data_IF_963053426639
#
_entry.id   IF_963053426639
#
_cell.length_a   1.000
_cell.length_b   1.000
_cell.length_c   1.000
_cell.angle_alpha   90.00
_cell.angle_beta   90.00
_cell.angle_gamma   90.00
#
_symmetry.space_group_name_H-M   'P 1'
#
loop_
_entity.id
_entity.type
_entity.pdbx_description
1 polymer ?
#
# COMPACT_ATOMS: atom_id res chain seq x y z
N UNK A 1 6.55 23.36 -35.60
CA UNK A 1 6.86 24.28 -34.35
C UNK A 1 6.10 23.47 -32.76
N UNK A 2 6.88 23.07 -31.67
CA UNK A 2 6.18 22.37 -30.48
C UNK A 2 5.06 23.21 -29.99
N UNK A 3 3.95 22.52 -30.13
CA UNK A 3 2.43 22.93 -29.92
C UNK A 3 2.63 23.53 -28.47
N UNK A 4 2.19 24.86 -27.80
CA UNK A 4 1.49 25.60 -26.81
C UNK A 4 1.01 24.71 -25.90
N UNK A 5 1.63 24.30 -25.29
CA UNK A 5 -0.16 23.79 -24.06
C UNK A 5 0.23 24.37 -22.68
N UNK A 6 -1.03 24.62 -22.78
CA UNK A 6 -1.27 24.65 -20.92
C UNK A 6 -2.42 23.77 -20.27
N UNK A 7 -1.54 23.10 -19.34
CA UNK A 7 -2.45 22.61 -18.29
C UNK A 7 -2.58 23.45 -17.28
N UNK A 8 -4.21 22.88 -16.87
CA UNK A 8 -5.06 23.33 -15.29
C UNK A 8 -4.41 22.24 -14.78
N UNK A 9 -4.78 23.02 -13.45
CA UNK A 9 -4.83 21.89 -11.81
C UNK A 9 -4.78 22.16 -10.87
N UNK A 10 -5.04 21.73 -9.54
CA UNK A 10 -4.94 22.48 -8.53
C UNK A 10 -3.63 21.96 -7.67
N UNK A 11 -3.76 22.76 -6.52
CA UNK A 11 -2.68 22.52 -5.70
C UNK A 11 -1.68 21.79 -5.43
N UNK A 12 -2.53 20.70 -5.06
CA UNK A 12 -2.07 19.24 -4.69
C UNK A 12 -1.01 18.26 -5.44
N UNK A 13 -2.15 18.87 -7.24
CA UNK A 13 -1.51 17.94 -8.46
C UNK A 13 -0.17 18.89 -8.58
N UNK A 14 -0.02 20.15 -8.96
CA UNK A 14 1.12 21.04 -9.19
C UNK A 14 2.55 20.22 -9.29
N UNK A 15 3.08 20.07 -8.12
CA UNK A 15 4.65 19.34 -8.11
C UNK A 15 4.84 18.23 -9.27
N UNK A 16 3.67 17.67 -8.82
CA UNK A 16 3.44 16.11 -9.83
C UNK A 16 3.61 16.54 -11.06
N UNK A 17 2.54 17.19 -11.57
CA UNK A 17 2.84 17.96 -12.97
C UNK A 17 3.88 18.54 -13.37
N UNK A 18 4.37 18.84 -12.67
CA UNK A 18 5.96 19.91 -12.93
C UNK A 18 6.92 18.91 -13.41
N UNK A 19 6.65 17.90 -12.88
CA UNK A 19 7.72 16.89 -12.68
C UNK A 19 8.01 15.61 -13.61
N UNK A 20 6.23 15.57 -13.92
CA UNK A 20 5.73 14.55 -15.17
C UNK A 20 5.91 15.46 -16.81
N UNK A 21 5.91 16.30 -16.89
CA UNK A 21 6.29 17.44 -17.68
C UNK A 21 7.45 17.69 -17.98
N UNK A 22 8.31 17.82 -17.51
CA UNK A 22 10.02 17.78 -17.13
C UNK A 22 10.23 16.27 -17.80
N UNK A 23 9.73 15.22 -17.25
CA UNK A 23 10.58 14.12 -17.68
C UNK A 23 9.84 13.81 -19.70
N UNK A 24 8.91 14.76 -20.13
CA UNK A 24 9.20 14.77 -21.82
C UNK A 24 10.43 15.52 -22.24
N UNK A 25 10.84 16.22 -21.65
CA UNK A 25 12.33 16.72 -22.14
C UNK A 25 11.85 18.27 -23.07
N UNK A 26 12.40 17.89 -24.23
CA UNK A 26 12.25 18.98 -25.30
C UNK A 26 10.59 19.46 -25.80
N UNK A 27 9.95 17.94 -25.92
CA UNK A 27 8.56 18.09 -26.33
C UNK A 27 8.15 19.31 -25.39
N UNK A 28 8.09 18.96 -24.15
CA UNK A 28 7.32 19.57 -22.91
C UNK A 28 8.14 21.68 -23.05
N UNK A 29 8.84 21.71 -23.70
CA UNK A 29 9.58 22.85 -23.83
C UNK A 29 8.53 24.14 -24.05
N UNK A 30 7.79 23.93 -24.52
CA UNK A 30 6.41 24.68 -24.79
C UNK A 30 5.49 24.47 -23.70
N UNK A 31 5.41 24.15 -22.93
CA UNK A 31 4.35 23.39 -22.29
C UNK A 31 4.49 24.02 -21.05
N UNK A 32 3.53 24.41 -20.42
CA UNK A 32 3.33 25.21 -18.44
C UNK A 32 1.72 24.79 -18.14
N UNK A 33 2.27 25.34 -16.98
CA UNK A 33 1.20 24.75 -15.80
C UNK A 33 0.55 26.02 -15.31
N UNK A 34 -1.04 25.69 -14.92
CA UNK A 34 -1.49 27.04 -14.54
C UNK A 34 -2.08 26.12 -12.95
N UNK A 35 -1.77 26.86 -11.81
CA UNK A 35 -2.83 26.32 -10.48
C UNK A 35 -3.80 27.85 -10.65
N UNK A 36 -5.12 26.23 -10.55
CA UNK A 36 -6.48 27.70 -10.62
C UNK A 36 -6.58 28.07 -9.42
N UNK A 37 -6.14 27.66 -8.49
CA UNK A 37 -6.16 28.11 -6.96
C UNK A 37 -7.49 27.24 -5.88
N UNK A 38 -7.64 26.14 -6.29
CA UNK A 38 -8.43 24.74 -5.94
C UNK A 38 -6.85 23.91 -5.13
N UNK A 39 -7.49 23.50 -4.11
CA UNK A 39 -6.72 21.97 -3.46
C UNK A 39 -6.37 20.49 -4.10
N UNK A 40 -7.51 20.67 -4.74
CA UNK A 40 -7.98 19.52 -5.73
C UNK A 40 -8.40 19.51 -7.08
N UNK A 41 -7.97 19.06 -7.87
CA UNK A 41 -8.45 19.59 -9.58
C UNK A 41 -9.76 19.09 -9.41
N UNK A 42 -10.37 18.08 -8.75
CA UNK A 42 -11.78 17.29 -9.04
C UNK A 42 -12.85 18.70 -8.58
N UNK A 43 -12.22 19.82 -7.82
CA UNK A 43 -13.54 20.72 -7.29
C UNK A 43 -13.02 22.16 -8.41
N UNK A 44 -12.54 21.59 -9.50
CA UNK A 44 -12.43 23.24 -10.88
C UNK A 44 -13.61 22.60 -11.47
N UNK A 45 -14.41 23.67 -11.71
CA UNK A 45 -15.44 24.13 -12.01
C UNK A 45 -15.26 25.12 -13.26
N UNK A 46 -16.07 25.38 -14.26
CA UNK A 46 -16.26 26.47 -15.28
C UNK A 46 -15.96 27.57 -14.87
N UNK A 47 -17.21 28.32 -13.60
CA UNK A 47 -17.00 29.24 -13.52
C UNK A 47 -15.65 29.96 -12.70
N UNK A 48 -15.15 29.09 -11.55
CA UNK A 48 -13.48 28.92 -11.50
C UNK A 48 -12.58 29.84 -12.51
N UNK A 49 -12.79 28.83 -13.66
CA UNK A 49 -11.82 28.53 -14.74
C UNK A 49 -12.26 29.59 -14.93
N UNK A 50 -13.26 30.44 -15.57
CA UNK A 50 -13.41 31.65 -16.06
C UNK A 50 -13.04 32.97 -15.37
N UNK A 51 -12.91 32.88 -13.57
CA UNK A 51 -12.69 34.11 -12.80
C UNK A 51 -11.61 33.94 -13.15
N UNK A 52 -10.43 32.56 -12.97
CA UNK A 52 -9.16 32.98 -12.16
C UNK A 52 -8.22 32.69 -13.62
N UNK A 53 -8.28 31.98 -14.79
CA UNK A 53 -7.58 31.40 -15.71
C UNK A 53 -7.09 33.29 -16.22
N UNK A 54 -5.89 33.83 -16.17
CA UNK A 54 -5.58 35.05 -16.65
C UNK A 54 -5.57 35.03 -18.23
N UNK A 55 -6.03 36.50 -18.59
CA UNK A 55 -6.12 36.85 -20.07
C UNK A 55 -5.12 38.06 -20.37
N UNK A 56 -4.69 37.63 -21.63
CA UNK A 56 -4.84 37.19 -22.90
C UNK A 56 -3.64 35.71 -22.33
N UNK A 57 -4.85 34.59 -22.94
CA UNK A 57 -3.88 33.09 -22.99
C UNK A 57 -2.69 33.21 -24.16
N UNK A 58 -2.04 32.35 -23.59
CA UNK A 58 -0.69 32.46 -24.17
C UNK A 58 -0.50 30.73 -24.63
N UNK A 59 -1.01 30.00 -24.76
CA UNK A 59 -1.40 28.76 -25.44
C UNK A 59 -2.35 28.51 -26.59
N UNK A 60 -1.75 27.09 -27.13
CA UNK A 60 -2.31 27.08 -28.75
C UNK A 60 -3.56 25.85 -28.19
N UNK A 61 -3.75 25.24 -26.76
CA UNK A 61 -4.50 24.47 -26.59
C UNK A 61 -4.32 24.22 -25.18
N UNK A 62 -5.55 24.34 -24.03
CA UNK A 62 -5.16 24.28 -22.70
C UNK A 62 -5.97 22.77 -22.70
N UNK A 63 -5.56 22.09 -21.92
CA UNK A 63 -5.64 20.55 -21.20
C UNK A 63 -6.21 20.70 -19.58
N UNK A 64 -7.27 20.42 -19.60
CA UNK A 64 -8.26 20.27 -18.36
C UNK A 64 -7.54 19.05 -17.71
N UNK A 65 -7.83 18.51 -16.53
CA UNK A 65 -7.31 17.54 -15.44
C UNK A 65 -9.26 16.48 -16.12
N UNK A 66 -9.12 15.38 -16.52
CA UNK A 66 -10.15 14.70 -17.09
C UNK A 66 -11.26 14.61 -16.07
N UNK A 67 -11.16 14.97 -14.83
CA UNK A 67 -12.46 14.95 -14.11
C UNK A 67 -13.25 15.92 -13.66
N UNK A 68 -12.38 17.10 -14.50
CA UNK A 68 -13.34 18.34 -14.61
C UNK A 68 -14.30 18.83 -15.42
N UNK A 69 -15.54 18.95 -14.74
CA UNK A 69 -16.98 18.78 -15.33
C UNK A 69 -16.81 20.31 -15.64
N UNK A 70 -16.62 20.65 -16.84
CA UNK A 70 -16.41 21.97 -17.44
C UNK A 70 -17.21 22.13 -18.57
N UNK A 71 -17.85 22.62 -19.47
CA UNK A 71 -18.39 23.27 -20.73
C UNK A 71 -17.06 23.47 -21.40
N UNK A 72 -16.55 22.78 -22.55
CA UNK A 72 -15.25 22.61 -23.34
C UNK A 72 -15.52 23.93 -24.34
N UNK A 73 -16.85 24.17 -24.98
CA UNK A 73 -16.97 25.10 -25.86
C UNK A 73 -17.29 26.04 -25.57
N UNK A 74 -18.21 26.57 -24.50
CA UNK A 74 -17.63 27.74 -23.70
C UNK A 74 -16.81 28.51 -23.30
N UNK A 75 -15.98 27.31 -22.57
CA UNK A 75 -14.65 27.87 -22.35
C UNK A 75 -13.35 28.03 -23.69
N UNK A 76 -13.78 27.22 -24.84
CA UNK A 76 -13.13 27.34 -25.99
C UNK A 76 -13.69 28.83 -26.64
N UNK A 77 -14.75 29.82 -26.51
CA UNK A 77 -15.21 30.69 -27.11
C UNK A 77 -15.06 31.94 -26.55
N UNK A 78 -14.87 31.78 -24.70
CA UNK A 78 -14.48 32.90 -23.81
C UNK A 78 -12.71 32.78 -23.54
N UNK A 79 -11.73 32.08 -24.37
CA UNK A 79 -10.60 32.74 -24.09
C UNK A 79 -9.76 32.23 -25.85
N UNK A 80 -10.87 31.60 -26.68
CA UNK A 80 -10.03 32.17 -28.09
C UNK A 80 -9.22 30.87 -28.28
N UNK A 81 -9.18 29.80 -27.58
CA UNK A 81 -8.17 28.38 -27.67
C UNK A 81 -9.04 27.41 -27.55
N UNK A 82 -8.68 26.17 -28.09
CA UNK A 82 -9.25 25.34 -28.14
C UNK A 82 -9.21 24.66 -26.01
N UNK A 83 -10.03 23.56 -25.79
CA UNK A 83 -10.06 23.09 -24.24
C UNK A 83 -9.91 21.68 -24.46
N UNK A 84 -9.18 20.98 -24.01
CA UNK A 84 -9.38 19.61 -23.52
C UNK A 84 -9.44 18.64 -22.43
N UNK A 85 -10.21 17.74 -22.53
CA UNK A 85 -10.06 17.20 -21.11
C UNK A 85 -8.81 15.86 -21.65
N UNK A 86 -8.06 15.94 -20.80
CA UNK A 86 -6.50 15.57 -20.54
C UNK A 86 -7.00 13.86 -19.68
N UNK A 87 -6.17 13.07 -18.89
CA UNK A 87 -6.84 11.94 -18.36
C UNK A 87 -7.36 12.48 -17.16
N UNK A 88 -7.76 11.29 -16.27
CA UNK A 88 -8.11 11.65 -15.43
C UNK A 88 -7.19 11.66 -14.06
N UNK A 89 -6.17 10.73 -14.25
CA UNK A 89 -4.98 10.87 -13.88
C UNK A 89 -3.68 11.35 -14.43
N UNK A 90 -2.63 11.73 -13.42
CA UNK A 90 -1.34 12.47 -14.47
C UNK A 90 -0.34 11.14 -14.51
N UNK A 91 -0.76 10.41 -13.89
CA UNK A 91 0.36 9.11 -14.76
C UNK A 91 -0.16 8.40 -15.62
N UNK A 92 -1.04 9.27 -16.19
CA UNK A 92 -2.12 8.25 -17.83
C UNK A 92 -1.53 9.25 -18.72
N UNK A 93 -0.92 10.41 -18.35
CA UNK A 93 -0.96 11.60 -19.21
C UNK A 93 0.40 10.76 -20.05
N UNK A 94 1.91 10.24 -19.59
CA UNK A 94 2.53 9.47 -21.03
C UNK A 94 1.36 8.90 -21.85
N UNK A 95 0.75 7.93 -21.59
CA UNK A 95 -0.34 7.79 -22.14
C UNK A 95 -1.09 7.97 -23.40
N UNK A 96 -1.86 9.05 -22.36
CA UNK A 96 -2.61 10.26 -22.89
C UNK A 96 -1.79 10.82 -24.76
N UNK A 97 -0.61 11.36 -24.24
CA UNK A 97 0.49 11.39 -25.20
C UNK A 97 1.14 10.17 -25.74
N UNK A 98 0.84 9.60 -26.17
CA UNK A 98 0.84 7.76 -26.66
C UNK A 98 1.90 7.16 -26.36
N UNK A 99 3.17 7.79 -25.22
CA UNK A 99 3.83 7.14 -24.68
C UNK A 99 3.88 6.07 -23.45
N UNK A 100 4.66 5.22 -23.04
CA UNK A 100 4.38 4.33 -22.00
C UNK A 100 5.02 5.08 -20.87
N UNK A 101 4.36 5.27 -19.69
CA UNK A 101 4.62 5.97 -18.45
C UNK A 101 5.59 4.96 -18.21
N UNK A 102 6.18 5.34 -17.22
CA UNK A 102 7.22 4.70 -16.23
C UNK A 102 6.63 4.04 -14.83
N UNK A 103 7.03 2.55 -14.66
CA UNK A 103 6.76 2.48 -13.03
C UNK A 103 7.75 3.34 -11.97
N UNK A 104 6.43 3.51 -10.85
CA UNK A 104 7.07 4.25 -9.66
C UNK A 104 8.23 3.19 -9.12
N UNK A 105 9.91 3.62 -9.02
CA UNK A 105 10.78 3.04 -8.01
C UNK A 105 10.27 2.74 -6.04
N UNK A 106 9.48 1.94 -6.24
CA UNK A 106 9.47 1.07 -4.66
C UNK A 106 10.52 0.72 -3.99
N UNK A 107 11.85 0.71 -4.31
CA UNK A 107 12.81 -0.36 -3.77
C UNK A 107 13.43 0.37 -2.44
N UNK A 108 13.37 1.33 -2.72
CA UNK A 108 13.34 2.61 -1.42
C UNK A 108 12.44 2.48 -0.08
N UNK A 109 12.50 2.71 1.26
CA UNK A 109 12.26 2.99 1.81
C UNK A 109 12.77 3.44 3.23
N UNK A 110 12.42 4.63 3.73
CA UNK A 110 12.89 4.96 5.24
C UNK A 110 12.38 4.52 6.94
N UNK A 111 10.99 3.95 6.46
CA UNK A 111 10.33 3.33 7.82
C UNK A 111 10.90 1.93 7.92
N UNK A 112 11.22 1.54 9.07
CA UNK A 112 11.93 0.34 9.78
C UNK A 112 10.72 -0.07 10.52
N UNK A 113 10.24 -1.77 10.25
CA UNK A 113 9.23 -2.52 10.88
C UNK A 113 9.90 -3.58 11.83
N UNK A 114 9.17 -3.17 13.53
CA UNK A 114 9.60 -4.34 14.47
C UNK A 114 8.03 -5.12 14.44
N UNK A 115 8.49 -6.36 13.89
CA UNK A 115 7.67 -7.28 14.06
C UNK A 115 7.66 -8.20 15.30
N UNK A 116 6.62 -8.04 16.19
CA UNK A 116 6.41 -8.56 17.55
C UNK A 116 5.95 -10.26 17.01
N UNK A 117 7.08 -10.92 17.90
CA UNK A 117 6.54 -12.24 17.78
C UNK A 117 5.99 -12.55 19.84
N UNK A 118 5.02 -11.96 19.75
CA UNK A 118 4.01 -12.25 21.32
C UNK A 118 4.27 -13.01 22.08
N UNK A 119 4.04 -14.55 21.25
CA UNK A 119 4.58 -15.78 22.50
C UNK A 119 5.94 -16.22 22.06
N UNK A 120 6.99 -15.47 22.15
CA UNK A 120 8.65 -15.91 22.10
C UNK A 120 9.09 -16.45 23.25
N UNK A 121 7.85 -16.46 24.33
CA UNK A 121 8.44 -16.58 25.75
C UNK A 121 7.96 -18.48 25.67
N UNK A 122 6.63 -19.08 24.93
CA UNK A 122 6.56 -19.99 25.28
C UNK A 122 6.79 -21.21 24.21
N UNK A 123 7.27 -20.10 22.52
CA UNK A 123 7.90 -21.19 21.71
C UNK A 123 9.10 -21.79 21.96
N UNK A 124 9.85 -22.69 21.06
CA UNK A 124 11.39 -22.87 21.29
C UNK A 124 12.30 -21.78 20.43
N UNK A 125 13.40 -22.18 20.48
CA UNK A 125 14.20 -20.76 20.19
C UNK A 125 13.83 -21.47 17.90
N UNK A 126 14.01 -22.99 17.90
CA UNK A 126 13.70 -23.15 16.42
C UNK A 126 12.45 -22.96 15.62
N UNK A 127 11.38 -23.01 16.64
CA UNK A 127 10.11 -21.68 16.28
C UNK A 127 10.23 -20.56 16.02
N UNK A 128 10.96 -19.81 16.82
CA UNK A 128 11.07 -18.53 16.73
C UNK A 128 11.76 -17.80 15.93
N UNK A 129 12.97 -18.85 15.27
CA UNK A 129 13.84 -18.64 14.18
C UNK A 129 12.81 -18.84 13.38
N UNK A 130 12.08 -19.70 13.03
CA UNK A 130 11.36 -20.13 11.60
C UNK A 130 10.35 -18.86 11.46
N UNK A 131 9.62 -18.42 12.59
CA UNK A 131 8.83 -17.15 12.55
C UNK A 131 9.34 -15.76 12.15
N UNK A 132 10.44 -16.08 12.71
CA UNK A 132 11.47 -14.40 12.59
C UNK A 132 11.89 -14.52 11.16
N UNK A 133 11.93 -15.57 10.49
CA UNK A 133 12.61 -15.97 8.88
C UNK A 133 10.86 -15.17 8.17
N UNK A 134 10.15 -15.49 8.63
CA UNK A 134 8.77 -15.64 7.65
C UNK A 134 8.61 -13.78 7.88
N UNK A 135 8.51 -13.41 9.40
CA UNK A 135 8.40 -12.05 9.50
C UNK A 135 9.23 -11.30 8.56
N UNK A 136 10.71 -11.66 8.40
CA UNK A 136 11.64 -11.15 7.39
C UNK A 136 11.35 -10.90 6.24
N UNK A 137 10.96 -12.09 5.14
CA UNK A 137 10.98 -12.72 4.31
C UNK A 137 9.70 -11.67 3.64
N UNK A 138 8.43 -11.31 4.70
CA UNK A 138 7.56 -10.51 4.65
C UNK A 138 7.53 -9.26 4.98
N UNK A 139 9.34 -8.49 5.34
CA UNK A 139 9.58 -7.27 5.04
C UNK A 139 10.08 -6.31 6.67
N UNK A 140 9.77 -7.63 7.58
CA UNK A 140 10.48 -6.97 9.18
C UNK A 140 11.68 -6.47 8.52
N UNK A 141 12.39 -5.38 9.53
CA UNK A 141 13.57 -5.01 9.47
C UNK A 141 14.30 -5.75 11.10
N UNK A 142 13.23 -5.58 12.41
CA UNK A 142 14.31 -5.92 13.29
C UNK A 142 12.72 -6.97 13.88
N UNK A 143 12.75 -7.73 14.62
CA UNK A 143 12.13 -8.78 15.25
C UNK A 143 12.27 -8.89 16.19
N UNK A 144 10.94 -8.23 16.95
CA UNK A 144 10.87 -7.85 18.21
C UNK A 144 10.59 -9.28 19.53
N UNK A 145 10.84 -9.59 20.25
CA UNK A 145 10.47 -10.88 21.27
C UNK A 145 9.25 -9.89 22.08
N UNK A 146 8.36 -10.51 22.16
CA UNK A 146 7.22 -10.39 23.30
C UNK A 146 7.73 -11.21 24.70
N UNK A 147 7.68 -10.73 25.97
CA UNK A 147 7.67 -11.60 26.60
C UNK A 147 5.88 -11.58 27.63
N UNK A 148 5.60 -12.63 27.70
CA UNK A 148 3.93 -13.06 28.03
C UNK A 148 4.45 -12.80 29.92
N UNK A 149 3.22 -11.51 30.05
CA UNK A 149 2.71 -11.19 31.66
C UNK A 149 2.94 -12.71 32.67
N UNK A 150 3.62 -12.21 33.65
CA UNK A 150 3.43 -13.45 34.33
C UNK A 150 3.93 -15.12 33.97
N UNK A 151 4.88 -14.80 32.63
CA UNK A 151 5.50 -16.15 32.22
C UNK A 151 7.17 -15.96 32.30
N UNK A 152 7.79 -16.94 32.56
CA UNK A 152 9.42 -16.91 32.44
C UNK A 152 9.87 -16.69 31.18
N UNK A 153 10.52 -16.78 30.81
CA UNK A 153 11.35 -16.86 29.57
C UNK A 153 12.48 -17.50 29.91
N UNK A 154 12.82 -18.49 30.06
CA UNK A 154 14.10 -18.99 30.44
C UNK A 154 15.39 -19.37 29.33
N UNK A 155 14.95 -19.21 28.48
CA UNK A 155 15.50 -19.87 27.33
C UNK A 155 15.85 -18.19 26.43
N UNK A 156 15.50 -17.33 26.75
CA UNK A 156 15.60 -15.43 26.41
C UNK A 156 17.21 -15.92 25.60
N UNK A 157 18.15 -15.67 26.26
CA UNK A 157 19.72 -15.44 25.63
C UNK A 157 20.05 -16.24 24.68
N UNK A 158 19.61 -17.70 25.25
CA UNK A 158 19.91 -18.79 23.67
C UNK A 158 19.02 -17.88 22.58
N UNK A 159 17.58 -17.74 22.49
CA UNK A 159 16.92 -17.15 21.58
C UNK A 159 17.62 -15.97 20.81
N UNK A 160 17.85 -14.82 21.68
CA UNK A 160 18.59 -13.62 21.19
C UNK A 160 20.02 -13.93 20.50
N UNK A 161 21.11 -14.95 20.83
CA UNK A 161 22.18 -14.70 20.99
C UNK A 161 21.89 -15.24 19.20
N UNK A 162 21.20 -17.12 18.96
CA UNK A 162 20.50 -17.88 18.02
C UNK A 162 20.26 -16.75 16.63
N UNK A 163 19.02 -15.86 17.20
CA UNK A 163 18.66 -14.41 15.94
C UNK A 163 19.55 -13.68 15.85
N UNK A 164 20.95 -13.33 16.25
CA UNK A 164 21.67 -12.31 16.55
C UNK A 164 23.05 -13.00 14.67
N UNK A 165 23.18 -14.38 15.47
CA UNK A 165 24.05 -15.50 15.05
C UNK A 165 23.94 -15.80 13.04
N UNK A 166 22.40 -15.67 12.67
CA UNK A 166 21.82 -15.48 11.28
C UNK A 166 21.53 -13.98 10.88
N UNK A 167 21.87 -12.96 11.59
CA UNK A 167 21.87 -11.36 11.26
C UNK A 167 20.88 -11.25 11.46
N UNK A 168 19.91 -11.43 12.10
CA UNK A 168 18.65 -10.37 12.47
C UNK A 168 18.72 -9.41 13.60
N UNK A 169 17.97 -8.51 13.09
CA UNK A 169 17.75 -7.41 14.68
C UNK A 169 17.36 -7.70 15.12
N UNK A 170 17.43 -7.29 16.77
CA UNK A 170 16.56 -8.13 17.83
C UNK A 170 16.18 -6.91 18.44
N UNK A 171 14.78 -7.11 19.63
CA UNK A 171 14.56 -5.84 19.88
C UNK A 171 13.57 -6.91 21.09
N UNK A 172 13.31 -6.52 22.25
CA UNK A 172 13.15 -7.05 23.14
C UNK A 172 12.09 -6.33 23.92
N UNK A 173 10.53 -6.64 24.18
CA UNK A 173 9.31 -6.17 24.93
C UNK A 173 9.18 -6.74 26.33
N UNK A 174 9.65 -6.52 27.40
CA UNK A 174 9.10 -7.13 28.70
C UNK A 174 8.87 -5.89 29.55
N UNK A 175 7.83 -5.87 30.38
CA UNK A 175 7.55 -5.48 31.90
C UNK A 175 8.26 -5.83 32.79
N UNK A 176 8.86 -6.55 32.49
CA UNK A 176 10.13 -6.78 34.06
C UNK A 176 11.52 -6.11 33.40
N UNK A 177 12.02 -5.85 34.71
CA UNK A 177 13.18 -5.46 34.36
C UNK A 177 14.66 -6.39 34.36
N UNK A 178 14.22 -7.37 34.78
CA UNK A 178 14.92 -9.06 34.88
C UNK A 178 15.09 -9.52 33.63
N UNK A 179 14.34 -9.16 32.92
CA UNK A 179 14.26 -9.91 31.76
C UNK A 179 14.79 -8.73 30.72
N UNK A 180 14.55 -7.84 30.95
CA UNK A 180 15.17 -6.38 30.07
C UNK A 180 17.11 -6.55 30.23
N UNK A 181 17.50 -6.19 31.43
CA UNK A 181 18.54 -6.75 31.73
C UNK A 181 19.39 -8.20 31.13
N UNK A 182 18.56 -9.35 31.00
CA UNK A 182 19.11 -9.90 30.61
C UNK A 182 19.10 -9.93 28.91
N UNK A 183 18.50 -9.46 28.42
CA UNK A 183 18.11 -9.43 27.15
C UNK A 183 19.14 -8.02 26.80
N UNK A 184 19.98 -7.22 27.49
CA UNK A 184 20.48 -6.50 27.30
C UNK A 184 22.13 -7.12 27.28
N UNK A 185 22.54 -7.62 28.17
CA UNK A 185 23.46 -8.34 28.53
C UNK A 185 23.31 -9.36 27.09
N UNK A 186 22.15 -10.00 26.82
CA UNK A 186 22.56 -10.99 25.98
C UNK A 186 22.92 -10.11 24.27
N UNK A 187 22.65 -9.11 24.16
CA UNK A 187 23.17 -8.13 23.05
C UNK A 187 21.59 -8.09 21.94
N UNK A 188 20.48 -8.04 22.88
CA UNK A 188 19.47 -7.33 21.85
C UNK A 188 20.16 -5.99 21.52
N UNK A 189 19.51 -5.20 20.23
CA UNK A 189 20.07 -4.47 19.93
C UNK A 189 19.06 -2.42 20.15
N UNK A 190 18.03 -3.14 20.50
CA UNK A 190 16.73 -2.73 21.06
C UNK A 190 15.92 -3.35 22.51
N UNK A 191 15.73 -2.61 23.39
CA UNK A 191 14.86 -2.61 24.41
C UNK A 191 13.24 -1.97 24.65
N UNK A 192 12.14 -2.37 24.35
CA UNK A 192 11.22 -1.46 24.37
C UNK A 192 10.37 -1.17 26.08
N UNK A 193 9.88 -0.17 25.84
CA UNK A 193 9.03 0.67 26.69
C UNK A 193 9.80 0.87 28.25
N UNK A 194 11.33 1.24 28.13
CA UNK A 194 11.40 2.43 28.73
C UNK A 194 11.20 3.61 29.43
N UNK A 195 11.67 3.91 30.66
CA UNK A 195 11.36 5.46 30.97
C UNK A 195 12.66 6.18 31.84
N UNK A 196 11.92 7.01 32.77
CA UNK A 196 12.99 7.94 33.10
C UNK A 196 13.79 6.94 34.95
N UNK A 197 12.88 6.18 34.97
CA UNK A 197 13.16 5.10 36.14
C UNK A 197 14.18 3.79 35.65
N UNK A 198 13.75 3.09 34.25
CA UNK A 198 14.18 1.77 33.52
C UNK A 198 15.63 2.03 32.75
N UNK A 199 15.16 3.49 32.26
CA UNK A 199 17.05 3.73 31.79
C UNK A 199 18.48 3.36 32.19
N UNK A 200 18.12 3.50 33.76
CA UNK A 200 19.49 2.92 34.62
C UNK A 200 19.70 1.60 33.55
N UNK A 201 18.63 0.76 33.58
CA UNK A 201 19.20 -1.15 32.78
C UNK A 201 20.38 -0.62 32.07
N UNK A 202 20.65 0.34 31.47
CA UNK A 202 21.73 0.67 30.18
C UNK A 202 22.80 1.25 31.09
N UNK A 203 24.21 0.65 30.48
CA UNK A 203 25.90 1.85 30.92
C UNK A 203 25.36 3.07 29.96
N UNK A 204 26.28 3.99 30.92
CA UNK A 204 26.59 5.05 28.94
C UNK A 204 27.18 5.18 28.23
N UNK A 205 26.67 5.40 27.17
CA UNK A 205 27.15 5.19 26.03
C UNK A 205 27.28 3.56 25.30
N UNK A 206 25.75 3.01 25.71
CA UNK A 206 25.63 2.09 25.36
C UNK A 206 24.99 1.70 23.98
N UNK A 207 25.28 0.62 23.22
CA UNK A 207 24.86 0.60 22.01
C UNK A 207 23.99 0.67 21.46
N UNK A 208 23.41 0.22 22.65
CA UNK A 208 22.09 -0.66 22.40
C UNK A 208 20.91 0.92 22.58
N UNK A 209 20.17 1.01 21.83
CA UNK A 209 19.01 2.08 21.72
C UNK A 209 17.66 1.53 21.91
N UNK A 210 17.49 2.10 23.36
CA UNK A 210 16.05 1.95 23.77
C UNK A 210 15.09 2.82 23.30
N UNK A 211 13.51 2.26 23.15
CA UNK A 211 12.41 2.91 23.32
C UNK A 211 11.61 3.57 24.51
N UNK A 212 12.04 4.93 24.06
CA UNK A 212 11.03 5.43 25.57
C UNK A 212 9.65 5.69 25.36
N UNK A 213 8.94 5.04 26.68
CA UNK A 213 7.80 5.79 26.87
C UNK A 213 7.35 6.68 27.84
N UNK A 214 6.55 7.45 28.40
CA UNK A 214 5.95 7.94 29.12
C UNK A 214 5.65 7.06 30.10
N UNK A 215 6.11 7.66 31.24
CA UNK A 215 5.47 7.12 32.66
C UNK A 215 5.15 8.71 33.59
N UNK A 216 3.58 8.63 33.74
CA UNK A 216 2.34 7.99 33.23
C UNK A 216 2.35 7.38 32.01
N UNK A 217 1.23 6.97 31.59
CA UNK A 217 0.93 7.25 30.33
C UNK A 217 0.11 8.36 29.92
N UNK A 218 0.94 8.70 28.26
CA UNK A 218 0.42 9.96 27.97
C UNK A 218 0.94 11.43 28.80
N UNK A 219 1.91 10.83 29.68
CA UNK A 219 2.67 12.33 29.74
C UNK A 219 3.89 12.82 29.18
N UNK A 220 3.93 13.50 28.71
CA UNK A 220 4.99 13.87 27.14
C UNK A 220 6.37 14.60 28.08
N UNK A 221 5.71 15.46 29.37
CA UNK A 221 6.87 15.52 30.35
C UNK A 221 7.89 14.96 30.61
N UNK A 222 7.50 13.70 31.03
CA UNK A 222 8.16 12.43 31.70
C UNK A 222 9.02 11.55 30.47
N UNK A 223 8.59 11.84 29.59
CA UNK A 223 8.66 11.22 27.90
C UNK A 223 10.29 12.01 27.51
N UNK A 224 9.73 13.53 27.54
CA UNK A 224 11.25 14.67 27.66
C UNK A 224 12.14 14.16 28.76
N UNK A 225 12.00 14.15 29.59
CA UNK A 225 12.57 14.25 31.02
C UNK A 225 14.00 12.48 30.94
N UNK A 226 13.23 11.70 30.36
CA UNK A 226 13.39 10.32 29.96
C UNK A 226 14.63 10.67 28.75
N UNK A 227 14.02 11.08 27.52
CA UNK A 227 14.90 12.00 26.36
C UNK A 227 16.32 12.47 27.06
N UNK A 228 16.08 13.43 27.93
CA UNK A 228 16.99 14.34 28.23
C UNK A 228 18.31 13.49 29.01
N UNK A 229 17.45 12.37 29.80
CA UNK A 229 18.53 11.53 30.24
C UNK A 229 19.56 10.76 29.41
N UNK A 230 18.73 10.23 28.83
CA UNK A 230 19.32 9.40 27.68
C UNK A 230 20.72 10.34 26.43
N UNK A 231 20.45 11.64 26.47
CA UNK A 231 21.47 12.35 25.82
C UNK A 231 22.62 12.77 26.84
N UNK A 232 22.13 13.08 28.46
CA UNK A 232 23.25 13.19 28.78
C UNK A 232 24.48 12.36 29.39
N UNK A 233 23.62 10.91 28.87
CA UNK A 233 24.47 9.61 29.03
C UNK A 233 24.97 9.44 28.21
N UNK A 234 24.91 9.84 26.94
CA UNK A 234 25.19 9.44 25.30
C UNK A 234 24.95 8.53 24.55
N UNK A 235 23.72 8.20 25.12
CA UNK A 235 22.43 6.98 24.56
C UNK A 235 21.55 7.56 23.85
N UNK A 236 22.01 7.05 22.73
CA UNK A 236 21.00 7.15 21.34
C UNK A 236 19.63 6.37 21.60
N UNK A 237 18.81 6.76 21.31
CA UNK A 237 16.83 6.45 21.92
C UNK A 237 15.99 6.49 20.64
N UNK A 238 14.86 5.87 20.85
CA UNK A 238 13.82 6.39 19.79
C UNK A 238 11.97 6.73 20.94
N UNK A 239 11.50 7.63 20.77
CA UNK A 239 10.45 7.95 21.52
C UNK A 239 9.17 7.26 21.31
N UNK A 240 8.15 7.02 22.04
CA UNK A 240 7.14 6.41 21.50
C UNK A 240 5.92 7.08 22.80
N UNK A 241 4.85 7.84 22.48
CA UNK A 241 3.99 8.46 22.52
C UNK A 241 2.86 7.62 23.39
N UNK A 242 3.19 6.43 22.46
CA UNK A 242 1.96 5.40 22.92
C UNK A 242 0.59 5.49 21.88
N UNK A 243 0.03 5.07 21.04
CA UNK A 243 -0.97 4.81 20.12
C UNK A 243 -2.09 3.94 21.12
N UNK A 244 -3.00 4.98 20.98
CA UNK A 244 -4.57 4.57 22.16
C UNK A 244 -5.07 3.63 20.81
N UNK A 245 -6.20 2.59 21.26
CA UNK A 245 -7.02 2.16 20.49
C UNK A 245 -8.32 3.14 20.45
N UNK A 246 -8.98 3.14 19.22
CA UNK A 246 -10.77 3.79 18.95
C UNK A 246 -11.11 3.38 20.31
N UNK A 247 -11.89 4.74 20.69
CA UNK A 247 -12.46 4.70 21.94
C UNK A 247 -11.76 4.77 23.34
N UNK A 248 -10.91 4.83 23.35
CA UNK A 248 -10.08 4.50 24.38
C UNK A 248 -8.75 5.31 24.87
N UNK A 249 -8.89 6.66 23.42
CA UNK A 249 -7.89 7.68 23.71
C UNK A 249 -7.24 7.45 22.25
N UNK A 250 -7.40 7.39 21.25
CA UNK A 250 -7.22 7.45 19.74
C UNK A 250 -6.68 9.05 19.41
N UNK A 251 -8.19 10.07 19.79
CA UNK A 251 -7.51 11.43 18.97
C UNK A 251 -7.04 11.82 19.80
N UNK A 252 -6.61 11.50 21.22
CA UNK A 252 -5.67 12.40 22.34
C UNK A 252 -4.43 11.83 21.41
N UNK A 253 -4.42 10.27 21.76
CA UNK A 253 -2.78 9.74 20.98
C UNK A 253 -2.51 10.16 20.44
N UNK A 254 -3.04 10.69 18.63
CA UNK A 254 -2.50 11.62 18.02
C UNK A 254 -2.21 12.42 17.83
N UNK A 255 -2.65 13.58 18.64
CA UNK A 255 -2.32 14.44 19.27
C UNK A 255 -1.47 14.51 20.19
N UNK A 256 -0.93 14.07 20.89
CA UNK A 256 0.01 13.48 21.39
C UNK A 256 1.69 13.24 20.54
N UNK A 257 1.47 12.73 19.26
CA UNK A 257 2.15 12.65 18.18
C UNK A 257 2.87 13.81 18.14
N UNK A 258 1.82 14.49 17.35
CA UNK A 258 2.13 15.61 17.08
C UNK A 258 2.52 16.77 17.42
N UNK A 259 1.99 16.91 18.68
CA UNK A 259 3.09 17.48 20.15
C UNK A 259 3.96 17.23 20.49
N UNK A 260 4.83 15.87 20.05
CA UNK A 260 5.78 15.18 20.43
C UNK A 260 7.14 15.34 19.04
N UNK A 261 6.43 15.21 17.69
CA UNK A 261 7.03 15.66 16.96
C UNK A 261 7.52 17.54 17.20
N UNK A 262 6.37 18.76 17.58
CA UNK A 262 6.79 19.60 17.69
C UNK A 262 7.86 19.98 18.35
N UNK A 263 7.81 19.46 19.35
CA UNK A 263 8.97 19.87 20.66
C UNK A 263 9.83 19.30 20.66
N UNK A 264 10.11 17.97 19.65
CA UNK A 264 11.26 16.96 19.30
C UNK A 264 11.27 17.30 18.14
N UNK A 265 11.68 18.43 16.94
CA UNK A 265 11.61 18.09 15.57
C UNK A 265 12.81 16.38 14.66
N UNK A 266 13.76 16.94 15.56
CA UNK A 266 14.57 16.07 14.55
C UNK A 266 14.74 14.44 15.81
N UNK A 267 13.97 14.12 16.55
CA UNK A 267 14.09 12.79 17.22
C UNK A 267 13.48 11.58 16.57
N UNK A 268 14.04 10.41 16.86
CA UNK A 268 13.45 9.06 16.22
C UNK A 268 12.09 8.71 16.87
N UNK A 269 11.22 8.49 16.15
CA UNK A 269 10.34 7.68 17.00
C UNK A 269 9.29 6.51 15.99
N UNK A 270 8.74 6.26 17.42
CA UNK A 270 8.15 4.77 17.10
C UNK A 270 6.62 5.37 16.86
N UNK A 271 5.63 4.08 16.26
CA UNK A 271 4.63 3.80 15.97
C UNK A 271 3.71 2.46 16.63
N UNK A 272 3.15 2.31 17.46
CA UNK A 272 2.68 1.11 17.90
C UNK A 272 1.77 0.72 16.52
N UNK A 273 1.46 0.58 15.98
CA UNK A 273 0.39 0.17 15.13
C UNK A 273 -0.76 -1.04 15.17
N UNK A 274 -0.44 -1.82 15.91
CA UNK A 274 -1.17 -2.76 16.56
C UNK A 274 -2.35 -2.65 17.45
N UNK A 275 -2.55 -1.59 18.34
CA UNK A 275 -3.71 -1.54 18.65
C UNK A 275 -5.10 -0.61 17.27
N UNK A 276 -4.92 -0.28 16.60
CA UNK A 276 -5.79 -0.11 15.29
C UNK A 276 -5.78 -1.09 14.60
N UNK A 277 -4.83 -2.25 13.99
CA UNK A 277 -4.86 -3.03 12.80
C UNK A 277 -5.68 -4.50 13.70
N UNK A 278 -5.10 -4.94 15.08
CA UNK A 278 -5.77 -5.71 15.94
C UNK A 278 -7.21 -5.85 15.89
N UNK A 279 -7.56 -4.34 16.59
CA UNK A 279 -8.62 -4.02 17.48
C UNK A 279 -9.52 -3.77 17.10
N UNK A 280 -9.63 -3.28 15.17
CA UNK A 280 -10.79 -3.01 13.94
C UNK A 280 -11.33 -3.94 13.49
N UNK A 281 -12.17 -4.60 13.64
CA UNK A 281 -13.08 -5.17 12.25
C UNK A 281 -13.02 -4.48 11.12
N UNK A 282 -11.95 -3.87 10.52
CA UNK A 282 -12.03 -3.44 9.00
C UNK A 282 -10.15 -4.35 8.24
N UNK A 283 -10.38 -4.03 6.98
CA UNK A 283 -9.43 -4.64 6.14
C UNK A 283 -8.31 -3.72 6.52
N UNK A 284 -7.30 -4.42 7.37
CA UNK A 284 -6.05 -3.54 8.37
C UNK A 284 -5.26 -3.15 6.91
N UNK A 285 -5.35 -3.54 5.42
CA UNK A 285 -4.50 -2.73 4.72
C UNK A 285 -5.09 -0.99 4.59
N UNK A 286 -6.00 -0.64 4.34
CA UNK A 286 -6.97 0.70 5.13
C UNK A 286 -6.49 1.50 5.84
N UNK A 287 -6.73 1.09 7.16
CA UNK A 287 -5.90 0.62 8.70
C UNK A 287 -4.46 1.33 8.42
N UNK A 288 -3.95 0.57 7.73
CA UNK A 288 -2.21 0.62 7.85
C UNK A 288 -2.08 1.76 6.64
N UNK A 289 -2.49 1.75 5.96
CA UNK A 289 -2.54 3.00 4.93
C UNK A 289 -2.30 4.30 4.92
N UNK A 290 -3.57 4.52 6.09
CA UNK A 290 -3.67 5.80 6.90
C UNK A 290 -2.76 6.08 7.60
N UNK A 291 -2.82 5.20 9.17
CA UNK A 291 -1.70 4.98 10.17
C UNK A 291 -0.01 5.24 9.45
N UNK A 292 0.42 4.54 8.00
CA UNK A 292 1.53 5.22 7.16
C UNK A 292 1.69 6.28 7.07
N UNK A 293 0.67 7.03 6.77
CA UNK A 293 0.52 8.20 5.95
C UNK A 293 0.52 9.21 7.33
N UNK A 294 -0.10 9.26 8.26
CA UNK A 294 0.48 9.99 9.47
C UNK A 294 2.03 9.78 9.88
N UNK A 295 2.37 8.61 9.95
CA UNK A 295 4.07 8.15 9.70
C UNK A 295 4.59 9.22 9.04
N UNK A 296 4.34 8.89 7.96
CA UNK A 296 5.18 9.94 6.76
C UNK A 296 5.17 11.22 6.74
N UNK A 297 4.12 11.90 7.70
CA UNK A 297 3.74 13.49 7.70
C UNK A 297 4.33 13.78 9.06
N UNK A 298 4.66 13.18 9.95
CA UNK A 298 5.13 13.31 11.05
C UNK A 298 6.70 12.78 11.07
N UNK A 299 7.24 11.89 10.27
CA UNK A 299 8.45 11.59 9.91
C UNK A 299 8.29 10.32 11.02
N UNK A 300 7.99 9.95 11.32
CA UNK A 300 8.01 8.44 12.33
C UNK A 300 8.46 7.40 11.66
N UNK A 301 9.35 7.00 11.91
CA UNK A 301 10.76 5.74 11.58
C UNK A 301 10.67 4.39 11.79
N UNK A 302 9.97 4.47 12.91
CA UNK A 302 9.95 2.90 13.30
C UNK A 302 8.49 2.91 13.83
N UNK A 303 8.04 1.20 13.18
CA UNK A 303 6.82 1.02 12.79
C UNK A 303 6.74 -0.12 14.45
N UNK A 304 6.11 -0.14 14.59
CA UNK A 304 5.92 -1.50 15.72
C UNK A 304 4.49 -2.48 15.22
N UNK A 305 4.97 -3.29 15.02
CA UNK A 305 3.46 -3.92 14.38
C UNK A 305 3.30 -5.68 15.11
N UNK A 306 2.51 -6.08 15.34
CA UNK A 306 2.18 -7.38 15.78
C UNK A 306 1.04 -8.56 15.02
N UNK A 307 1.14 -9.80 14.99
CA UNK A 307 0.08 -10.50 13.79
C UNK A 307 -0.15 -11.77 15.18
N UNK A 308 -1.44 -11.24 16.33
CA UNK A 308 -1.24 -12.72 16.29
C UNK A 308 -2.99 -12.91 16.34
N UNK A 309 -4.24 -12.08 15.80
CA UNK A 309 -5.35 -12.67 14.92
C UNK A 309 -5.12 -13.69 13.63
N UNK A 310 -6.06 -14.31 13.47
CA UNK A 310 -6.01 -14.61 11.70
C UNK A 310 -6.34 -13.60 10.87
N UNK A 311 -6.82 -12.06 11.37
CA UNK A 311 -7.54 -11.18 10.76
C UNK A 311 -6.17 -10.16 10.29
N UNK A 312 -5.31 -10.11 11.35
CA UNK A 312 -4.03 -9.38 10.34
C UNK A 312 -3.10 -10.11 9.85
N UNK A 313 -3.13 -11.27 8.77
CA UNK A 313 -2.72 -12.58 8.54
C UNK A 313 -1.13 -11.83 7.57
N UNK A 314 -1.27 -10.66 6.73
CA UNK A 314 -0.91 -10.13 6.16
C UNK A 314 0.07 -8.94 6.56
N UNK A 315 -0.23 -8.26 8.06
CA UNK A 315 0.13 -7.01 8.27
C UNK A 315 0.92 -6.74 7.89
N UNK A 316 2.50 -7.37 8.03
CA UNK A 316 3.91 -6.84 7.97
C UNK A 316 4.04 -6.53 5.99
N UNK A 317 3.46 -7.04 5.46
CA UNK A 317 3.57 -6.82 3.65
C UNK A 317 2.76 -6.11 3.48
N UNK A 318 2.19 -5.75 4.76
CA UNK A 318 1.07 -4.09 3.88
C UNK A 318 1.76 -3.37 4.47
N UNK A 319 2.37 -3.55 5.82
CA UNK A 319 3.29 -2.09 6.13
C UNK A 319 4.61 -1.59 5.57
N UNK A 320 5.03 -3.21 4.66
CA UNK A 320 6.25 -2.87 3.60
C UNK A 320 5.53 -2.41 1.94
N UNK A 321 4.66 -2.87 1.87
CA UNK A 321 4.16 -1.88 0.88
C UNK A 321 3.53 -0.26 0.80
N UNK A 322 3.15 -0.11 2.05
CA UNK A 322 2.65 0.93 2.45
C UNK A 322 3.77 1.68 2.97
N UNK A 323 4.73 1.61 3.43
CA UNK A 323 6.10 2.25 3.70
C UNK A 323 6.58 2.81 2.50
N UNK A 324 6.91 1.69 1.33
CA UNK A 324 7.48 1.70 -0.06
C UNK A 324 6.70 2.96 -0.78
N UNK A 325 5.34 2.69 -0.98
CA UNK A 325 4.23 3.79 -1.81
C UNK A 325 4.75 5.34 -1.24
N UNK A 326 4.44 5.56 0.18
CA UNK A 326 4.47 6.65 0.78
C UNK A 326 5.57 7.25 1.16
N UNK A 327 6.71 6.41 1.12
CA UNK A 327 8.17 6.88 0.61
C UNK A 327 8.33 7.25 -0.86
N UNK A 328 7.93 6.83 -1.65
CA UNK A 328 8.11 7.61 -3.48
C UNK A 328 7.24 8.32 -3.51
N UNK A 329 6.14 8.54 -2.93
CA UNK A 329 5.06 10.00 -3.29
C UNK A 329 5.22 10.86 -2.58
N UNK A 330 5.67 10.39 -1.17
CA UNK A 330 6.87 11.88 -0.60
C UNK A 330 7.81 12.39 -1.32
N UNK A 331 8.63 11.76 -1.01
CA UNK A 331 9.59 12.21 -2.41
C UNK A 331 9.33 12.68 -3.57
N UNK A 332 8.27 12.91 -4.01
CA UNK A 332 7.73 13.07 -5.42
C UNK A 332 6.88 14.31 -4.88
N UNK A 333 6.53 14.91 -3.71
CA UNK A 333 5.80 15.82 -3.00
C UNK A 333 4.04 15.31 -4.18
N UNK A 334 3.96 14.04 -4.00
CA UNK A 334 2.43 13.88 -4.74
C UNK A 334 1.58 13.27 -3.81
N UNK A 335 0.27 13.40 -3.81
CA UNK A 335 -0.72 11.93 -3.19
C UNK A 335 0.14 10.68 -3.22
N UNK A 336 -0.43 9.72 -2.87
CA UNK A 336 0.19 8.56 -2.63
C UNK A 336 -0.80 7.23 -3.41
N UNK A 337 -1.29 8.01 -5.06
CA UNK A 337 -1.67 7.20 -5.88
C UNK A 337 -1.35 6.75 -6.67
N UNK A 338 -1.57 5.84 -7.45
CA UNK A 338 -0.84 5.29 -8.63
C UNK A 338 0.55 5.12 -8.55
N UNK A 339 1.08 4.66 -7.74
CA UNK A 339 2.29 4.06 -7.01
C UNK A 339 2.72 2.71 -6.80
N UNK A 340 1.13 2.31 -6.17
CA UNK A 340 1.37 0.68 -5.76
C UNK A 340 -0.57 0.06 -5.88
N UNK A 341 -0.54 -0.63 -6.42
CA UNK A 341 -1.50 -1.69 -6.30
C UNK A 341 -1.68 -3.08 -4.87
N UNK A 342 -0.24 -2.76 -4.29
CA UNK A 342 -0.25 -3.92 -3.53
C UNK A 342 -1.42 -3.88 -2.06
N UNK A 343 -1.50 -2.64 -2.01
CA UNK A 343 -2.70 -2.73 -0.75
C UNK A 343 -4.74 -2.61 -1.16
N UNK A 344 -4.72 -2.70 -2.82
CA UNK A 344 -5.90 -2.70 -3.13
C UNK A 344 -6.26 -4.07 -3.70
N UNK A 345 -6.56 -4.77 -2.55
CA UNK A 345 -6.86 -6.19 -1.92
C UNK A 345 -8.24 -6.30 -2.31
N UNK A 346 -9.46 -6.04 -2.21
CA UNK A 346 -10.38 -6.48 -2.60
C UNK A 346 -10.94 -5.84 -4.24
N UNK A 347 -10.43 -4.88 -4.51
CA UNK A 347 -11.02 -4.50 -6.14
C UNK A 347 -9.44 -3.74 -6.71
N UNK A 348 -9.80 -3.66 -7.65
CA UNK A 348 -9.04 -3.06 -8.84
C UNK A 348 -9.47 -1.56 -9.38
N UNK A 349 -8.33 -0.55 -9.49
CA UNK A 349 -8.67 0.52 -10.16
C UNK A 349 -9.10 0.51 -11.64
N UNK A 350 -8.94 -0.92 -12.28
CA UNK A 350 -9.61 -0.78 -13.88
C UNK A 350 -10.20 -2.26 -14.23
N UNK A 351 -11.36 -2.54 -13.34
CA UNK A 351 -11.45 -4.26 -13.41
C UNK A 351 -12.08 -4.89 -14.92
N UNK A 352 -11.97 -4.04 -15.71
CA UNK A 352 -12.57 -4.36 -16.76
C UNK A 352 -12.13 -3.86 -18.25
N UNK A 353 -11.41 -4.70 -19.11
CA UNK A 353 -10.44 -4.69 -20.31
C UNK A 353 -11.00 -3.71 -21.19
N UNK A 354 -12.55 -4.08 -21.60
CA UNK A 354 -13.42 -4.05 -22.56
C UNK A 354 -14.56 -3.91 -22.52
N UNK A 355 -15.35 -3.03 -22.73
CA UNK A 355 -16.50 -2.65 -23.10
C UNK A 355 -17.40 -3.49 -23.34
N UNK A 356 -18.59 -3.71 -22.73
CA UNK A 356 -20.01 -4.80 -23.47
C UNK A 356 -19.72 -4.95 -24.52
N UNK A 357 -19.67 -3.77 -25.84
CA UNK A 357 -19.57 -3.26 -27.20
C UNK A 357 -18.42 -3.69 -28.02
N UNK A 358 -17.37 -4.00 -27.31
CA UNK A 358 -16.18 -4.62 -27.94
C UNK A 358 -16.13 -6.17 -27.55
N UNK A 359 -16.56 -6.47 -26.67
CA UNK A 359 -16.76 -7.68 -26.65
C UNK A 359 -17.75 -8.66 -27.40
N UNK A 360 -19.06 -7.84 -27.74
CA UNK A 360 -19.87 -8.56 -28.32
C UNK A 360 -19.09 -8.40 -29.98
N UNK A 361 -18.40 -7.31 -30.38
CA UNK A 361 -17.94 -7.11 -31.57
C UNK A 361 -17.13 -8.72 -31.94
N UNK A 362 -16.24 -8.71 -30.66
CA UNK A 362 -15.40 -9.58 -30.74
C UNK A 362 -15.54 -11.32 -30.77
N UNK A 363 -16.93 -11.35 -30.05
CA UNK A 363 -18.05 -12.31 -30.02
C UNK A 363 -18.42 -12.76 -31.51
N UNK A 364 -18.74 -11.87 -32.58
CA UNK A 364 -19.07 -11.90 -33.45
C UNK A 364 -17.93 -12.56 -34.62
N UNK A 365 -16.66 -12.11 -34.18
CA UNK A 365 -15.92 -12.43 -35.61
C UNK A 365 -15.13 -13.70 -35.15
N UNK A 366 -15.53 -14.19 -34.15
CA UNK A 366 -14.78 -15.14 -33.75
C UNK A 366 -15.65 -16.57 -34.38
N UNK A 367 -13.98 -17.85 -34.77
CA UNK A 367 -14.56 -18.99 -35.64
C UNK A 367 -14.71 -19.97 -35.17
N UNK A 368 -13.93 -20.04 -34.05
CA UNK A 368 -13.46 -21.80 -32.95
C UNK A 368 -14.43 -21.57 -31.89
N UNK A 369 -14.92 -22.91 -31.71
CA UNK A 369 -15.74 -23.21 -30.69
C UNK A 369 -14.99 -23.62 -29.02
N UNK A 370 -13.72 -22.85 -29.01
CA UNK A 370 -13.32 -22.29 -27.86
C UNK A 370 -13.87 -21.39 -26.99
N UNK A 371 -14.64 -21.57 -25.82
CA UNK A 371 -15.54 -20.19 -24.80
C UNK A 371 -14.32 -19.90 -24.44
N UNK A 372 -14.28 -18.38 -24.33
CA UNK A 372 -13.75 -17.52 -24.04
C UNK A 372 -14.33 -16.55 -23.16
N UNK A 373 -13.78 -16.05 -21.68
CA UNK A 373 -14.97 -15.50 -20.74
C UNK A 373 -14.35 -13.77 -20.35
N UNK A 374 -14.85 -13.27 -20.65
CA UNK A 374 -14.84 -11.68 -20.02
C UNK A 374 -15.31 -11.36 -19.08
N UNK A 375 -15.04 -10.17 -19.00
CA UNK A 375 -15.38 -9.47 -17.54
C UNK A 375 -15.84 -8.23 -17.37
N UNK A 376 -17.17 -7.52 -17.78
CA UNK A 376 -17.21 -6.19 -18.36
C UNK A 376 -18.45 -5.41 -17.21
N UNK A 377 -19.12 -4.25 -17.36
CA UNK A 377 -19.60 -3.44 -16.17
C UNK A 377 -21.28 -4.15 -16.27
N UNK A 378 -21.69 -4.87 -17.28
CA UNK A 378 -22.93 -5.35 -17.22
C UNK A 378 -23.40 -6.71 -16.64
N UNK A 379 -21.63 -7.51 -16.65
CA UNK A 379 -21.73 -9.02 -16.23
C UNK A 379 -20.34 -9.80 -16.91
N UNK A 380 -20.63 -11.30 -16.96
CA UNK A 380 -19.88 -12.22 -17.28
C UNK A 380 -20.10 -12.24 -18.71
N UNK A 381 -19.15 -12.35 -19.08
CA UNK A 381 -19.41 -12.51 -20.91
C UNK A 381 -18.52 -14.45 -21.01
N UNK A 382 -19.62 -14.96 -21.61
CA UNK A 382 -19.58 -16.20 -22.25
C UNK A 382 -19.50 -16.08 -23.55
N UNK A 383 -18.32 -16.52 -24.44
CA UNK A 383 -18.62 -16.48 -26.05
C UNK A 383 -17.70 -17.08 -26.68
N UNK A 384 -18.22 -17.87 -27.78
CA UNK A 384 -17.64 -18.73 -28.97
C UNK A 384 -17.65 -18.82 -29.97
N UNK A 385 -17.71 -19.19 -31.02
CA UNK A 385 -18.48 -19.18 -32.21
C UNK A 385 -20.01 -19.65 -32.22
N UNK A 386 -20.29 -18.23 -32.78
CA UNK A 386 -22.07 -18.37 -33.44
C UNK A 386 -22.97 -18.45 -31.74
N UNK A 387 -22.10 -18.21 -30.61
CA UNK A 387 -22.14 -18.09 -29.16
C UNK A 387 -22.00 -16.75 -28.33
N UNK A 388 -22.96 -16.38 -27.95
CA UNK A 388 -22.52 -15.38 -26.95
C UNK A 388 -23.98 -15.18 -25.84
N UNK A 389 -23.11 -15.37 -24.50
CA UNK A 389 -24.09 -14.94 -23.48
C UNK A 389 -23.44 -14.07 -21.96
N UNK A 390 -24.34 -13.20 -21.81
CA UNK A 390 -24.19 -12.19 -20.73
C UNK A 390 -25.02 -12.61 -19.72
N UNK A 391 -23.93 -12.32 -18.03
CA UNK A 391 -25.09 -13.02 -16.87
C UNK A 391 -24.72 -12.11 -15.85
N UNK A 392 -25.09 -12.22 -14.74
CA UNK A 392 -24.64 -11.52 -13.46
C UNK A 392 -24.23 -12.51 -12.54
N UNK A 393 -24.87 -13.36 -12.47
CA UNK A 393 -24.37 -15.11 -12.30
C UNK A 393 -23.75 -16.57 -13.18
N UNK A 394 -22.52 -16.89 -12.46
CA UNK A 394 -22.00 -17.82 -13.27
C UNK A 394 -23.06 -19.05 -13.70
N UNK A 395 -23.61 -19.58 -12.60
CA UNK A 395 -24.73 -20.97 -13.04
C UNK A 395 -26.12 -20.70 -13.65
N UNK A 396 -26.41 -19.80 -14.14
CA UNK A 396 -27.92 -19.45 -15.33
C UNK A 396 -26.87 -19.60 -16.63
N UNK A 397 -24.96 -19.36 -16.65
CA UNK A 397 -24.61 -19.72 -18.03
C UNK A 397 -24.60 -20.94 -18.60
N UNK A 398 -24.58 -22.35 -17.13
CA UNK A 398 -23.97 -23.74 -17.69
C UNK A 398 -25.09 -24.18 -18.49
N UNK A 399 -26.62 -24.23 -18.16
CA UNK A 399 -27.41 -24.67 -19.11
C UNK A 399 -27.60 -24.63 -21.05
N UNK A 400 -26.63 -23.70 -20.83
CA UNK A 400 -26.83 -23.09 -22.76
C UNK A 400 -25.27 -23.56 -23.28
N UNK A 401 -24.26 -24.12 -22.11
CA UNK A 401 -22.91 -24.53 -22.65
C UNK A 401 -22.77 -25.72 -23.41
N UNK A 402 -23.93 -26.58 -23.34
CA UNK A 402 -23.97 -27.71 -23.96
C UNK A 402 -22.37 -28.60 -23.56
N UNK A 403 -22.24 -28.81 -22.38
CA UNK A 403 -21.43 -29.35 -21.92
C UNK A 403 -21.37 -30.69 -20.72
N UNK A 404 -22.50 -30.72 -20.86
CA UNK A 404 -23.06 -32.15 -19.91
C UNK A 404 -22.67 -33.73 -19.97
N UNK A 405 -22.00 -33.90 -21.13
CA UNK A 405 -21.67 -35.07 -21.72
C UNK A 405 -19.72 -34.83 -21.80
N UNK A 406 -19.13 -33.73 -21.03
CA UNK A 406 -17.80 -33.36 -21.06
C UNK A 406 -17.73 -32.80 -19.79
N UNK A 407 -17.54 -34.19 -18.64
CA UNK A 407 -17.50 -33.92 -17.23
C UNK A 407 -15.65 -33.02 -17.03
N UNK A 408 -14.88 -33.16 -17.86
CA UNK A 408 -13.80 -32.32 -17.60
C UNK A 408 -14.13 -30.63 -18.18
N UNK A 409 -14.45 -30.39 -19.53
CA UNK A 409 -14.35 -29.32 -19.97
C UNK A 409 -15.65 -28.53 -18.68
N UNK A 410 -16.64 -29.20 -18.65
CA UNK A 410 -17.48 -28.40 -17.40
C UNK A 410 -17.21 -28.05 -16.13
N UNK A 411 -15.88 -28.80 -15.68
CA UNK A 411 -15.49 -28.41 -14.61
C UNK A 411 -14.40 -27.21 -14.92
N UNK A 412 -14.12 -27.24 -15.85
CA UNK A 412 -12.80 -26.00 -16.04
C UNK A 412 -13.97 -24.95 -16.50
N UNK A 413 -14.92 -24.92 -16.89
CA UNK A 413 -15.95 -23.73 -16.77
C UNK A 413 -16.18 -23.47 -16.04
N UNK A 414 -16.64 -24.32 -14.89
CA UNK A 414 -17.30 -23.85 -13.60
C UNK A 414 -16.47 -23.04 -12.71
N UNK A 415 -15.14 -23.58 -12.35
CA UNK A 415 -13.45 -22.95 -12.41
C UNK A 415 -13.78 -21.18 -12.44
N UNK A 416 -13.77 -21.21 -13.79
CA UNK A 416 -13.39 -20.29 -14.25
C UNK A 416 -14.31 -19.10 -14.43
N UNK A 417 -15.91 -19.71 -14.50
CA UNK A 417 -17.22 -18.87 -14.24
C UNK A 417 -17.17 -18.61 -13.16
N UNK A 418 -16.95 -19.00 -12.36
CA UNK A 418 -17.37 -18.53 -10.80
C UNK A 418 -16.04 -17.47 -10.77
N UNK A 419 -14.55 -17.74 -11.09
CA UNK A 419 -13.24 -16.80 -10.68
C UNK A 419 -14.25 -15.69 -11.82
N UNK A 420 -14.60 -15.31 -12.73
CA UNK A 420 -15.34 -14.66 -13.08
C UNK A 420 -16.62 -13.63 -12.51
N UNK A 421 -17.47 -14.71 -11.94
CA UNK A 421 -18.17 -13.98 -11.15
C UNK A 421 -17.69 -13.09 -9.80
N UNK A 422 -16.94 -13.74 -8.88
CA UNK A 422 -16.02 -13.20 -7.89
C UNK A 422 -15.31 -11.62 -8.79
N UNK A 423 -14.50 -12.07 -9.79
CA UNK A 423 -14.40 -10.94 -10.51
C UNK A 423 -15.32 -9.86 -10.57
N UNK A 424 -16.01 -9.91 -11.17
CA UNK A 424 -17.86 -9.56 -11.64
C UNK A 424 -17.79 -8.22 -10.39
N UNK A 425 -18.35 -8.99 -9.81
CA UNK A 425 -19.04 -8.96 -7.79
C UNK A 425 -18.12 -7.59 -7.34
N UNK A 426 -16.58 -7.96 -6.85
CA UNK A 426 -15.53 -7.55 -6.24
C UNK A 426 -14.99 -6.27 -6.80
N UNK A 427 -15.27 -6.44 -8.61
CA UNK A 427 -14.26 -5.11 -9.57
C UNK A 427 -13.24 -5.57 -9.01
N UNK A 428 -13.08 -6.89 -9.77
CA UNK A 428 -11.39 -7.43 -10.31
C UNK A 428 -11.51 -7.79 -11.18
N UNK A 429 -10.62 -7.14 -12.20
CA UNK A 429 -9.91 -7.55 -13.39
C UNK A 429 -9.50 -9.48 -13.37
N UNK A 430 -10.34 -10.17 -14.27
CA UNK A 430 -10.31 -11.21 -14.25
C UNK A 430 -9.71 -11.36 -16.27
N UNK A 431 -9.24 -12.43 -16.21
CA UNK A 431 -8.06 -12.80 -17.06
C UNK A 431 -8.32 -14.24 -16.77
N UNK A 432 -8.63 -15.33 -17.66
CA UNK A 432 -8.57 -16.57 -18.19
C UNK A 432 -7.50 -17.14 -18.08
N UNK A 433 -7.53 -18.48 -16.88
CA UNK A 433 -6.75 -18.87 -17.14
C UNK A 433 -5.33 -18.39 -15.56
N UNK A 434 -5.71 -17.20 -15.63
CA UNK A 434 -4.79 -16.37 -14.52
C UNK A 434 -5.30 -16.22 -13.31
N UNK A 435 -5.08 -16.51 -11.78
CA UNK A 435 -5.36 -16.25 -10.64
C UNK A 435 -5.80 -14.81 -10.84
N UNK A 436 -6.95 -14.90 -9.60
CA UNK A 436 -7.16 -12.69 -9.40
C UNK A 436 -5.66 -12.61 -8.25
N UNK A 437 -5.52 -11.21 -9.07
CA UNK A 437 -4.35 -10.39 -8.07
C UNK A 437 -5.18 -10.00 -6.75
N UNK A 438 -4.66 -10.27 -5.44
CA UNK A 438 -4.98 -9.77 -4.33
C UNK A 438 -3.85 -8.85 -3.50
N UNK A 439 -3.34 -8.28 -4.65
CA UNK A 439 -2.28 -7.61 -3.66
C UNK A 439 -1.32 -8.22 -3.23
N UNK A 440 -0.85 -7.44 -1.84
CA UNK A 440 0.31 -8.25 -1.12
C UNK A 440 -0.64 -9.34 0.14
N UNK A 441 -1.97 -9.20 -0.08
CA UNK A 441 -2.96 -10.16 0.50
C UNK A 441 -3.20 -11.95 0.63
N UNK A 442 -2.01 -12.29 -0.99
CA UNK A 442 -1.76 -13.06 -1.13
C UNK A 442 -0.41 -13.53 -1.72
N UNK A 443 0.24 -14.68 -1.96
CA UNK A 443 1.70 -14.56 -2.07
C UNK A 443 0.97 -15.17 -3.86
N UNK A 444 1.94 -14.10 -4.25
CA UNK A 444 1.97 -13.91 -5.64
C UNK A 444 3.20 -15.35 -6.37
N UNK A 445 1.94 -15.65 -7.42
CA UNK A 445 2.92 -16.87 -8.11
C UNK A 445 4.21 -16.63 -9.01
N UNK A 446 5.22 -16.65 -8.54
CA UNK A 446 6.38 -16.54 -9.87
C UNK A 446 6.31 -17.11 -10.59
N UNK A 447 5.90 -16.12 -11.78
CA UNK A 447 5.50 -16.56 -13.24
C UNK A 447 6.84 -16.35 -13.87
N UNK A 448 7.52 -17.43 -14.40
CA UNK A 448 8.75 -17.42 -14.81
C UNK A 448 7.86 -16.65 -16.39
N UNK A 449 8.39 -15.19 -16.44
CA UNK A 449 7.84 -14.43 -17.83
C UNK A 449 8.32 -15.06 -19.21
N UNK A 450 9.25 -15.25 -18.70
CA UNK A 450 10.59 -16.16 -19.87
C UNK A 450 9.93 -17.32 -20.36
N UNK A 451 8.79 -18.09 -19.92
CA UNK A 451 8.00 -19.15 -20.42
C UNK A 451 7.17 -18.80 -20.97
N UNK A 452 6.75 -19.26 -22.51
CA UNK A 452 5.35 -19.61 -22.74
C UNK A 452 4.15 -20.53 -22.06
N UNK A 453 3.56 -20.41 -21.05
CA UNK A 453 2.11 -21.29 -19.88
C UNK A 453 2.08 -22.58 -21.41
N UNK A 454 2.45 -23.70 -21.15
CA UNK A 454 2.20 -25.09 -21.07
C UNK A 454 0.55 -24.73 -21.39
N UNK A 455 -0.34 -25.55 -22.24
CA UNK A 455 -1.47 -25.00 -22.16
C UNK A 455 -2.27 -26.00 -21.01
N UNK A 456 -3.26 -25.75 -20.16
CA UNK A 456 -3.26 -26.04 -19.32
C UNK A 456 -4.10 -27.52 -19.41
N UNK A 457 -3.86 -28.58 -18.21
CA UNK A 457 -3.47 -30.45 -18.52
C UNK A 457 -4.82 -30.86 -18.99
N UNK A 458 -5.94 -29.86 -19.18
CA UNK A 458 -7.62 -30.24 -19.72
C UNK A 458 -7.14 -30.09 -21.12
N UNK A 459 -6.32 -29.55 -21.91
CA UNK A 459 -6.15 -29.68 -23.48
C UNK A 459 -5.92 -31.21 -24.20
N UNK A 460 -5.06 -32.09 -23.37
CA UNK A 460 -4.17 -32.72 -24.08
C UNK A 460 -5.87 -33.78 -24.66
N UNK A 461 -5.91 -33.59 -25.91
CA UNK A 461 -6.66 -34.72 -26.70
C UNK A 461 -5.75 -36.17 -25.93
N UNK A 462 -6.47 -37.04 -25.44
CA UNK A 462 -6.33 -38.53 -25.71
C UNK A 462 -5.87 -38.64 -27.45
N UNK A 463 -4.47 -39.25 -27.67
CA UNK A 463 -4.20 -39.87 -28.43
C UNK A 463 -4.40 -41.40 -28.86
N UNK A 464 -4.91 -41.26 -29.68
CA UNK A 464 -5.94 -43.04 -29.90
C UNK A 464 -4.60 -43.87 -30.16
#
# INVERSE_FOLDING_TARGET
>A
MSERLLFLTGHLALPRLERMLAGFGEEARNWRIHDIGVKVAALMTQEIILRRLPRPLAADRVILPGRCRADLATLAEAFGAPFERGPEEIADLPAYFGKRGGKADLTRHDMRIFAEIVDASIMSVDEVIARATLLKEAGADVIDLGCLPDTPFPHLEETIVALKARGFSVSLDSAKREELERGARAGADHLLSLDEHTLSILPDNSPLVPILVPNPHGDLDSLQHAARIAERRGISYILDPILDPIHFGLAASIERYVETRRREPGAEMMMGTGNLTELTDADSSGVTAVLLGLCSELDIRHLLTVQVSPHTRRTVQEHDAARRMLFAARADAALPKGYSEALLQIHDKRPYAATPEEIAELARELRDENFRIEVAADGIHIYARGFHRVAQDAMSLFPELGVEKDGAHAFYLGAELMKAEIAFRLGKRYRQDEPLDFGCASDRSQEDETRLREAGHTLRKAKN
#
